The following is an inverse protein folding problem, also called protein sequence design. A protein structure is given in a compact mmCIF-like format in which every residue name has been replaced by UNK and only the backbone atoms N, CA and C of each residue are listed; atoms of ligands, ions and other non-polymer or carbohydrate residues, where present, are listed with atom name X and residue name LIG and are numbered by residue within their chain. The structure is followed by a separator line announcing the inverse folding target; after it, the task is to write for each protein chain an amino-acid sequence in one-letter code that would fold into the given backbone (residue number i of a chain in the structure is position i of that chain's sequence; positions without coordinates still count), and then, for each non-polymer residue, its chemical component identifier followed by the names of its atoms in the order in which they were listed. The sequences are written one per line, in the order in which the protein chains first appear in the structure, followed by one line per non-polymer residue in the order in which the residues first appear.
data_IF_804031350271
#
_entry.id   IF_804031350271
#
_cell.length_a   1.000
_cell.length_b   1.000
_cell.length_c   1.000
_cell.angle_alpha   90.00
_cell.angle_beta   90.00
_cell.angle_gamma   90.00
#
_symmetry.space_group_name_H-M   'P 1'
#
loop_
_entity.id
_entity.type
_entity.pdbx_description
1 polymer ?
#
# COMPACT_ATOMS: atom_id res chain seq x y z
N UNK A 1 -6.01 -5.90 19.16
CA UNK A 1 -7.16 -5.99 17.71
C UNK A 1 -6.26 -5.47 17.06
N UNK A 2 -5.69 -4.05 17.42
CA UNK A 2 -5.26 -3.44 16.14
C UNK A 2 -3.74 -4.25 15.80
N UNK A 3 -2.77 -4.55 16.79
CA UNK A 3 -1.57 -5.66 16.27
C UNK A 3 -2.08 -6.97 15.33
N UNK A 4 -3.15 -6.90 15.31
CA UNK A 4 -3.43 -8.60 14.84
C UNK A 4 -3.53 -7.94 13.55
N UNK A 5 -4.73 -6.63 13.09
CA UNK A 5 -4.84 -5.95 12.05
C UNK A 5 -3.40 -5.50 11.06
N UNK A 6 -2.30 -4.95 12.28
CA UNK A 6 -1.36 -5.05 11.32
C UNK A 6 -0.26 -5.92 10.87
N UNK A 7 -0.47 -7.14 11.69
CA UNK A 7 0.04 -8.46 11.41
C UNK A 7 -0.41 -9.10 10.01
N UNK A 8 -1.77 -8.97 10.33
CA UNK A 8 -2.70 -9.16 8.70
C UNK A 8 -2.42 -8.43 7.80
N UNK A 9 -1.95 -6.91 7.64
CA UNK A 9 -1.55 -6.22 6.78
C UNK A 9 -0.09 -6.62 5.83
N UNK A 10 0.52 -6.62 6.98
CA UNK A 10 2.10 -6.95 6.31
C UNK A 10 2.14 -8.02 6.03
N UNK A 11 1.39 -9.40 6.42
CA UNK A 11 1.73 -10.65 5.64
C UNK A 11 0.83 -10.36 4.50
N UNK A 12 -0.08 -9.26 3.96
CA UNK A 12 -1.11 -9.45 2.62
C UNK A 12 -0.10 -8.84 2.19
N UNK A 13 1.16 -7.64 2.11
CA UNK A 13 1.69 -6.99 1.69
C UNK A 13 3.26 -7.91 1.18
N UNK A 14 3.60 -8.95 2.05
CA UNK A 14 4.71 -10.05 2.01
C UNK A 14 3.90 -10.49 0.88
N UNK A 15 3.10 -11.20 1.72
CA UNK A 15 2.50 -12.41 0.05
C UNK A 15 2.11 -11.59 -1.27
N UNK A 16 1.76 -10.48 -1.44
CA UNK A 16 1.86 -9.63 -2.96
C UNK A 16 2.74 -9.57 -3.72
N UNK A 17 3.79 -8.91 -2.17
CA UNK A 17 5.40 -8.89 -3.27
C UNK A 17 6.16 -9.96 -3.38
N UNK A 18 5.61 -11.52 -2.84
CA UNK A 18 6.37 -12.66 -3.53
C UNK A 18 5.79 -13.24 -4.75
N UNK A 19 4.14 -12.26 -5.13
CA UNK A 19 3.67 -13.09 -6.42
C UNK A 19 4.45 -12.48 -7.31
N UNK A 20 4.25 -13.42 -8.70
CA UNK A 20 4.87 -13.10 -9.78
C UNK A 20 4.01 -11.74 -10.42
N UNK A 21 2.65 -11.05 -9.97
CA UNK A 21 2.76 -9.48 -9.83
C UNK A 21 3.67 -8.69 -8.97
N UNK A 22 4.19 -8.94 -7.68
CA UNK A 22 5.04 -8.08 -6.82
C UNK A 22 6.30 -8.10 -8.02
N UNK A 23 6.83 -9.06 -8.15
CA UNK A 23 7.90 -9.34 -9.05
C UNK A 23 8.08 -8.18 -10.45
N UNK A 24 6.78 -8.19 -10.79
CA UNK A 24 6.32 -6.96 -11.87
C UNK A 24 6.35 -5.42 -11.87
N UNK A 25 5.82 -5.62 -10.15
CA UNK A 25 5.62 -4.25 -9.24
C UNK A 25 7.07 -3.57 -9.18
N UNK A 26 7.93 -4.29 -8.85
CA UNK A 26 9.42 -3.75 -8.61
C UNK A 26 10.10 -3.84 -9.76
N UNK A 27 10.04 -5.01 -10.75
CA UNK A 27 10.75 -4.70 -11.95
C UNK A 27 10.31 -3.00 -12.76
N UNK A 28 9.02 -2.63 -12.40
CA UNK A 28 8.51 -1.76 -12.95
C UNK A 28 9.01 -0.30 -12.46
N UNK A 29 9.33 -0.44 -11.21
CA UNK A 29 10.07 0.75 -10.30
C UNK A 29 11.44 0.58 -10.54
N UNK A 30 12.16 -0.40 -11.10
CA UNK A 30 13.29 -0.21 -11.21
C UNK A 30 13.95 -0.59 -12.70
N UNK A 31 13.14 -0.31 -13.97
CA UNK A 31 13.39 0.04 -15.19
C UNK A 31 12.29 -0.37 -15.76
N UNK A 32 10.74 0.96 -16.16
CA UNK A 32 9.66 0.82 -16.56
C UNK A 32 10.00 0.18 -17.93
N UNK A 33 11.33 0.95 -18.84
CA UNK A 33 11.12 0.72 -20.02
C UNK A 33 11.39 -0.66 -20.58
N UNK A 34 12.08 -1.52 -19.75
CA UNK A 34 12.12 -3.00 -19.81
C UNK A 34 10.80 -3.77 -19.60
N UNK A 35 10.01 -3.13 -18.55
CA UNK A 35 8.35 -3.99 -18.49
C UNK A 35 7.49 -3.37 -20.04
N UNK A 36 7.85 -2.21 -19.99
CA UNK A 36 6.66 -1.99 -21.45
C UNK A 36 7.40 -2.65 -22.64
N UNK A 37 8.56 -2.86 -22.83
CA UNK A 37 9.08 -3.64 -24.00
C UNK A 37 8.76 -4.93 -24.08
N UNK A 38 8.45 -5.52 -22.99
CA UNK A 38 7.81 -7.00 -22.73
C UNK A 38 6.36 -6.99 -22.80
N UNK A 39 5.77 -5.99 -23.08
CA UNK A 39 4.46 -5.95 -22.99
C UNK A 39 3.26 -6.15 -22.28
N UNK A 40 3.95 -5.58 -20.95
CA UNK A 40 3.27 -5.63 -19.92
C UNK A 40 3.03 -3.92 -19.48
N UNK A 41 1.68 -3.10 -19.01
CA UNK A 41 1.31 -2.27 -19.17
C UNK A 41 2.01 -1.60 -17.26
N UNK A 42 2.62 -1.33 -17.81
CA UNK A 42 4.12 -0.31 -16.70
C UNK A 42 2.61 0.75 -15.92
N UNK A 43 1.63 1.38 -16.71
CA UNK A 43 1.10 2.51 -15.88
C UNK A 43 -0.28 1.63 -14.94
N UNK A 44 -0.45 0.78 -15.05
CA UNK A 44 -1.26 -0.16 -13.96
C UNK A 44 -0.58 -0.58 -13.27
N UNK A 45 0.79 -1.08 -12.67
CA UNK A 45 1.22 -1.57 -12.23
C UNK A 45 1.95 -0.10 -11.20
N UNK A 46 2.49 0.76 -11.85
CA UNK A 46 2.40 2.27 -10.84
C UNK A 46 1.25 2.93 -9.97
N UNK A 47 -0.32 2.56 -10.73
CA UNK A 47 -1.54 3.22 -10.58
C UNK A 47 -1.86 2.16 -9.34
N UNK A 48 -1.59 0.97 -9.23
CA UNK A 48 -1.73 -0.06 -8.25
C UNK A 48 -0.91 0.08 -6.83
N UNK A 49 0.06 0.22 -7.20
CA UNK A 49 1.45 0.53 -6.26
C UNK A 49 0.86 1.84 -5.53
N UNK A 50 0.38 2.66 -6.68
CA UNK A 50 -0.11 4.43 -5.37
C UNK A 50 -1.25 4.13 -4.85
N UNK A 51 -2.41 3.55 -5.36
CA UNK A 51 -3.42 3.10 -4.69
C UNK A 51 -3.44 1.94 -3.30
N UNK A 52 -2.03 1.20 -3.31
CA UNK A 52 -2.31 0.55 -2.25
C UNK A 52 -1.83 1.42 -1.30
N UNK A 53 -0.87 2.45 -1.41
CA UNK A 53 0.16 2.95 -0.77
C UNK A 53 -1.12 3.88 0.06
N UNK A 54 -1.70 4.58 -0.60
CA UNK A 54 -2.56 5.36 0.18
C UNK A 54 -4.05 4.84 0.77
N UNK A 55 -4.07 3.76 0.39
CA UNK A 55 -4.70 2.41 1.01
C UNK A 55 -4.59 2.19 2.49
N UNK A 56 -3.20 2.31 2.57
CA UNK A 56 -2.38 1.70 3.96
C UNK A 56 -2.73 3.03 5.10
N UNK A 57 -2.06 4.81 4.40
CA UNK A 57 -2.25 5.63 4.95
C UNK A 57 -3.58 5.79 5.58
N UNK A 58 -4.86 5.54 4.82
CA UNK A 58 -6.11 5.80 4.88
C UNK A 58 -6.43 4.94 6.11
N UNK A 59 -5.79 3.46 6.16
CA UNK A 59 -5.89 2.22 7.14
C UNK A 59 -5.31 2.84 8.40
N UNK A 60 -4.03 3.12 8.10
CA UNK A 60 -3.25 3.66 9.47
C UNK A 60 -4.46 5.06 10.15
N UNK A 61 -4.64 6.08 9.75
CA UNK A 61 -5.81 7.06 10.17
C UNK A 61 -7.15 6.11 11.02
N UNK A 62 -7.59 5.24 10.22
CA UNK A 62 -8.62 4.11 10.99
C UNK A 62 -7.96 3.79 12.24
N UNK A 63 -6.78 3.10 11.94
CA UNK A 63 -6.68 2.63 13.25
C UNK A 63 -5.96 3.15 14.23
N UNK A 64 -5.40 4.75 14.24
CA UNK A 64 -5.57 5.87 14.95
C UNK A 64 -6.52 6.03 15.79
N UNK A 65 -7.83 6.52 15.23
CA UNK A 65 -8.86 6.80 15.54
C UNK A 65 -9.99 5.81 16.42
N UNK A 66 -9.89 4.63 16.06
CA UNK A 66 -10.10 3.41 16.83
C UNK A 66 -9.31 3.36 18.41
N UNK A 67 -7.58 3.51 18.06
CA UNK A 67 -7.24 3.54 19.53
C UNK A 67 -7.50 4.32 20.58
N UNK A 68 -8.09 5.63 20.08
CA UNK A 68 -8.41 6.90 20.55
C UNK A 68 -9.85 6.65 21.28
N UNK A 69 -10.56 5.81 20.61
CA UNK A 69 -12.14 5.62 20.91
C UNK A 69 -12.82 6.89 20.35
N UNK A 70 -12.36 7.71 19.98
CA UNK A 70 -12.65 8.97 19.43
C UNK A 70 -12.30 9.68 18.09
N UNK A 71 -12.99 10.21 16.93
CA UNK A 71 -12.82 10.24 15.93
C UNK A 71 -13.08 12.14 15.90
N UNK A 72 -12.01 12.66 15.86
CA UNK A 72 -12.14 14.60 15.51
C UNK A 72 -11.62 14.91 14.90
N UNK A 73 -11.71 15.95 14.21
CA UNK A 73 -11.34 16.82 13.40
C UNK A 73 -10.25 17.24 13.16
N UNK A 74 -9.95 18.12 14.52
CA UNK A 74 -8.70 18.58 14.69
C UNK A 74 -7.44 17.96 15.59
N UNK A 75 -7.73 16.17 15.32
CA UNK A 75 -7.16 14.63 15.42
C UNK A 75 -6.30 14.79 14.25
N UNK A 76 -5.05 15.64 14.28
CA UNK A 76 -4.57 15.42 12.79
C UNK A 76 -3.91 16.84 12.42
N UNK A 77 -4.32 17.99 12.74
CA UNK A 77 -4.35 19.28 12.18
C UNK A 77 -2.34 19.39 13.27
N UNK A 78 -1.28 19.08 12.86
CA UNK A 78 0.01 19.76 13.48
C UNK A 78 -0.15 21.01 13.63
N UNK A 79 0.17 21.40 14.95
CA UNK A 79 0.53 22.73 14.62
C UNK A 79 1.05 23.59 13.60
#
# INVERSE_FOLDING_TARGET
VVGVLVLLSAFFVIRLLNSDFGLGLRATGVNARMVSAQGASTGFYTYFGLALSNGFVGFAGALFAQTNSFADVTSGVGT
#
